data_IF_991236567766
#
_entry.id   IF_991236567766
#
_cell.length_a   1.000
_cell.length_b   1.000
_cell.length_c   1.000
_cell.angle_alpha   90.00
_cell.angle_beta   90.00
_cell.angle_gamma   90.00
#
_symmetry.space_group_name_H-M   'P 1'
#
loop_
_entity.id
_entity.type
_entity.pdbx_description
1 polymer ?
2 polymer ?
3 branched ?
4 non-polymer ?
5 non-polymer ?
6 non-polymer ?
#
# COMPACT_ATOMS: atom_id res chain seq x y z
N UNK A 1 28.17 -7.34 18.87
CA UNK A 1 27.10 -6.35 18.86
C UNK A 1 27.07 -5.62 17.53
N UNK A 2 25.87 -5.42 16.99
CA UNK A 2 25.71 -4.94 15.62
C UNK A 2 24.95 -3.62 15.51
N UNK A 3 24.47 -3.06 16.61
CA UNK A 3 23.67 -1.85 16.54
C UNK A 3 24.00 -0.89 17.68
N UNK A 4 23.41 0.30 17.58
CA UNK A 4 23.56 1.34 18.59
C UNK A 4 22.18 1.81 19.02
N UNK A 5 21.90 1.73 20.32
CA UNK A 5 20.59 2.08 20.84
C UNK A 5 20.53 3.54 21.26
N UNK A 6 19.30 4.03 21.39
CA UNK A 6 19.05 5.38 21.84
C UNK A 6 17.67 5.50 22.45
N UNK A 7 17.35 6.69 22.98
CA UNK A 7 16.02 6.88 23.58
C UNK A 7 14.87 6.67 22.61
N UNK A 8 15.02 7.10 21.35
CA UNK A 8 13.93 6.99 20.39
C UNK A 8 14.43 6.56 19.01
N UNK A 9 15.47 5.73 18.95
CA UNK A 9 15.99 5.30 17.66
C UNK A 9 16.82 4.03 17.84
N UNK A 10 17.26 3.48 16.71
CA UNK A 10 18.14 2.32 16.69
C UNK A 10 18.89 2.33 15.37
N UNK A 11 20.18 2.71 15.41
CA UNK A 11 21.01 2.79 14.21
C UNK A 11 21.64 1.42 14.00
N UNK A 12 21.41 0.77 12.85
CA UNK A 12 22.01 -0.55 12.61
C UNK A 12 23.49 -0.46 12.28
N UNK A 13 24.29 0.01 13.23
CA UNK A 13 25.73 0.15 13.04
C UNK A 13 26.38 0.24 14.41
N UNK A 14 27.33 -0.65 14.68
CA UNK A 14 27.96 -0.69 15.99
C UNK A 14 28.77 0.57 16.24
N UNK A 15 28.76 1.04 17.49
CA UNK A 15 29.46 2.24 17.89
C UNK A 15 30.82 1.94 18.52
N UNK A 16 31.46 0.86 18.08
CA UNK A 16 32.76 0.50 18.64
C UNK A 16 33.87 1.45 18.19
N UNK A 17 33.65 2.22 17.13
CA UNK A 17 34.61 3.21 16.67
C UNK A 17 34.25 4.62 17.09
N UNK A 18 33.08 4.82 17.70
CA UNK A 18 32.70 6.13 18.19
C UNK A 18 32.18 7.09 17.14
N UNK A 19 31.80 6.58 15.95
CA UNK A 19 31.35 7.44 14.87
C UNK A 19 29.83 7.51 14.76
N UNK A 20 29.10 6.62 15.43
CA UNK A 20 27.65 6.60 15.32
C UNK A 20 27.07 7.84 15.98
N UNK A 21 26.14 8.49 15.30
CA UNK A 21 25.46 9.68 15.80
C UNK A 21 23.96 9.45 15.80
N UNK A 22 23.25 10.36 16.45
CA UNK A 22 21.79 10.26 16.49
C UNK A 22 21.22 10.56 15.11
N UNK A 23 20.27 9.75 14.62
CA UNK A 23 19.65 10.04 13.32
C UNK A 23 18.79 11.29 13.31
N UNK A 24 18.62 11.96 14.45
CA UNK A 24 17.88 13.20 14.55
C UNK A 24 18.78 14.43 14.59
N UNK A 25 20.09 14.24 14.59
CA UNK A 25 21.01 15.36 14.81
C UNK A 25 22.11 15.48 13.76
N UNK A 26 22.69 14.37 13.33
CA UNK A 26 23.83 14.37 12.43
C UNK A 26 23.61 13.42 11.27
N UNK A 27 24.27 13.64 10.14
CA UNK A 27 24.13 12.73 9.00
C UNK A 27 24.63 11.33 9.34
N UNK A 28 24.09 10.35 8.60
CA UNK A 28 24.42 8.95 8.82
C UNK A 28 25.27 8.40 7.68
N UNK A 29 26.36 9.11 7.35
CA UNK A 29 27.22 8.71 6.24
C UNK A 29 28.17 7.57 6.59
N UNK A 30 28.06 6.99 7.78
CA UNK A 30 28.88 5.84 8.15
C UNK A 30 28.19 4.51 7.86
N UNK A 31 26.85 4.50 7.73
CA UNK A 31 26.12 3.31 7.35
C UNK A 31 25.82 3.25 5.86
N UNK A 32 26.02 4.36 5.13
CA UNK A 32 25.81 4.40 3.70
C UNK A 32 26.54 5.60 3.14
N UNK A 33 27.15 5.44 1.97
CA UNK A 33 27.88 6.52 1.35
C UNK A 33 26.92 7.64 0.93
N UNK A 34 27.42 8.86 0.77
CA UNK A 34 26.53 9.97 0.38
C UNK A 34 25.80 9.74 -0.94
N UNK A 35 26.44 9.08 -1.91
CA UNK A 35 25.76 8.83 -3.18
C UNK A 35 24.60 7.86 -3.01
N UNK A 36 24.68 6.97 -2.02
CA UNK A 36 23.56 6.07 -1.75
C UNK A 36 22.38 6.84 -1.18
N UNK A 37 22.63 7.93 -0.44
CA UNK A 37 21.54 8.80 -0.02
C UNK A 37 20.98 9.59 -1.19
N UNK A 38 21.85 9.98 -2.13
CA UNK A 38 21.37 10.66 -3.33
C UNK A 38 20.53 9.73 -4.20
N UNK A 39 20.91 8.45 -4.27
CA UNK A 39 20.10 7.47 -5.00
C UNK A 39 18.77 7.23 -4.29
N UNK A 40 18.78 7.24 -2.95
CA UNK A 40 17.53 7.20 -2.21
C UNK A 40 16.66 8.42 -2.54
N UNK A 41 17.28 9.59 -2.60
CA UNK A 41 16.55 10.79 -3.00
C UNK A 41 16.10 10.73 -4.45
N UNK A 42 16.89 10.08 -5.31
CA UNK A 42 16.53 9.97 -6.71
C UNK A 42 15.30 9.07 -6.90
N UNK A 43 15.23 7.97 -6.15
CA UNK A 43 14.08 7.08 -6.29
C UNK A 43 12.83 7.71 -5.70
N UNK A 44 12.97 8.46 -4.60
CA UNK A 44 11.82 9.18 -4.07
C UNK A 44 11.31 10.21 -5.07
N UNK A 45 12.24 10.86 -5.79
CA UNK A 45 11.84 11.79 -6.85
C UNK A 45 11.11 11.06 -7.97
N UNK A 46 11.50 9.82 -8.24
CA UNK A 46 10.80 9.04 -9.26
C UNK A 46 9.38 8.71 -8.84
N UNK A 47 9.18 8.33 -7.57
CA UNK A 47 7.84 8.00 -7.10
C UNK A 47 6.93 9.23 -7.04
N UNK A 48 7.51 10.42 -6.87
CA UNK A 48 6.70 11.63 -6.85
C UNK A 48 6.30 12.04 -8.26
N UNK A 49 7.24 11.97 -9.20
CA UNK A 49 6.95 12.39 -10.57
C UNK A 49 5.99 11.43 -11.26
N UNK A 50 5.96 10.17 -10.84
CA UNK A 50 5.06 9.18 -11.42
C UNK A 50 3.82 8.92 -10.58
N UNK A 51 3.90 9.10 -9.26
CA UNK A 51 2.79 8.80 -8.40
C UNK A 51 1.77 9.90 -8.26
N UNK A 52 2.23 11.16 -8.25
CA UNK A 52 1.30 12.27 -8.07
C UNK A 52 0.38 12.47 -9.28
N UNK A 53 0.90 12.66 -10.51
CA UNK A 53 -0.03 12.96 -11.61
C UNK A 53 -0.97 11.82 -11.94
N UNK A 54 -0.51 10.57 -11.82
CA UNK A 54 -1.37 9.43 -12.14
C UNK A 54 -2.50 9.32 -11.12
N UNK A 55 -2.20 9.55 -9.85
CA UNK A 55 -3.24 9.48 -8.81
C UNK A 55 -4.09 10.75 -8.78
N UNK A 56 -3.51 11.90 -9.10
CA UNK A 56 -4.31 13.13 -9.13
C UNK A 56 -5.24 13.14 -10.34
N UNK A 57 -4.78 12.63 -11.48
CA UNK A 57 -5.63 12.56 -12.66
C UNK A 57 -6.83 11.65 -12.43
N UNK A 58 -6.66 10.62 -11.58
CA UNK A 58 -7.79 9.74 -11.25
C UNK A 58 -8.89 10.51 -10.54
N UNK A 59 -8.52 11.36 -9.59
CA UNK A 59 -9.52 12.18 -8.90
C UNK A 59 -10.05 13.30 -9.79
N UNK A 60 -9.27 13.73 -10.78
CA UNK A 60 -9.69 14.82 -11.63
C UNK A 60 -10.69 14.37 -12.69
N UNK A 61 -10.46 13.22 -13.31
CA UNK A 61 -11.39 12.73 -14.33
C UNK A 61 -12.72 12.30 -13.71
N UNK A 62 -12.74 11.97 -12.42
CA UNK A 62 -14.01 11.64 -11.78
C UNK A 62 -14.88 12.89 -11.61
N UNK A 63 -14.26 14.06 -11.47
CA UNK A 63 -15.02 15.29 -11.36
C UNK A 63 -15.60 15.70 -12.70
N UNK A 64 -14.93 15.37 -13.80
CA UNK A 64 -15.35 15.79 -15.12
C UNK A 64 -16.19 14.75 -15.86
N UNK A 65 -16.34 13.54 -15.33
CA UNK A 65 -17.08 12.48 -16.00
C UNK A 65 -18.12 11.92 -15.04
N UNK A 66 -19.39 12.15 -15.37
CA UNK A 66 -20.49 11.73 -14.50
C UNK A 66 -20.61 10.21 -14.43
N UNK A 67 -20.25 9.50 -15.50
CA UNK A 67 -20.36 8.05 -15.51
C UNK A 67 -19.33 7.36 -14.63
N UNK A 68 -18.34 8.08 -14.12
CA UNK A 68 -17.35 7.51 -13.22
C UNK A 68 -17.76 7.58 -11.75
N UNK A 69 -18.79 8.36 -11.41
CA UNK A 69 -19.20 8.54 -10.03
C UNK A 69 -20.28 7.53 -9.63
N UNK A 70 -19.90 6.25 -9.75
CA UNK A 70 -20.73 5.12 -9.34
C UNK A 70 -20.26 4.57 -7.99
N UNK A 71 -21.16 3.98 -7.22
CA UNK A 71 -20.76 3.47 -5.89
C UNK A 71 -19.65 2.44 -5.94
N UNK A 72 -19.61 1.59 -6.97
CA UNK A 72 -18.53 0.62 -7.10
C UNK A 72 -17.18 1.26 -7.36
N UNK A 73 -17.14 2.55 -7.69
CA UNK A 73 -15.90 3.26 -7.92
C UNK A 73 -15.46 4.10 -6.72
N UNK A 74 -16.23 4.10 -5.63
CA UNK A 74 -15.83 4.85 -4.44
C UNK A 74 -14.52 4.32 -3.88
N UNK A 75 -14.36 2.99 -3.85
CA UNK A 75 -13.15 2.41 -3.28
C UNK A 75 -11.94 2.62 -4.17
N UNK A 76 -12.15 2.85 -5.47
CA UNK A 76 -11.03 3.16 -6.35
C UNK A 76 -10.51 4.57 -6.12
N UNK A 77 -11.41 5.51 -5.83
CA UNK A 77 -10.97 6.86 -5.47
C UNK A 77 -10.29 6.86 -4.11
N UNK A 78 -10.77 6.01 -3.18
CA UNK A 78 -10.12 5.87 -1.90
C UNK A 78 -8.70 5.34 -2.07
N UNK A 79 -8.47 4.50 -3.07
CA UNK A 79 -7.13 4.03 -3.36
C UNK A 79 -6.23 5.16 -3.85
N UNK A 80 -6.78 6.05 -4.67
CA UNK A 80 -5.99 7.17 -5.18
C UNK A 80 -5.65 8.15 -4.08
N UNK A 81 -6.60 8.42 -3.16
CA UNK A 81 -6.33 9.31 -2.04
C UNK A 81 -5.29 8.68 -1.10
N UNK A 82 -5.35 7.35 -0.93
CA UNK A 82 -4.37 6.68 -0.09
C UNK A 82 -2.97 6.81 -0.68
N UNK A 83 -2.84 6.66 -2.00
CA UNK A 83 -1.53 6.81 -2.63
C UNK A 83 -1.02 8.23 -2.52
N UNK A 84 -1.92 9.23 -2.47
CA UNK A 84 -1.49 10.60 -2.28
C UNK A 84 -0.97 10.84 -0.87
N UNK A 85 -1.51 10.14 0.12
CA UNK A 85 -0.95 10.21 1.46
C UNK A 85 0.45 9.60 1.52
N UNK A 86 0.71 8.59 0.68
CA UNK A 86 2.04 8.01 0.62
C UNK A 86 3.03 8.95 -0.06
N UNK A 87 2.53 9.84 -0.91
CA UNK A 87 3.42 10.72 -1.66
C UNK A 87 3.82 11.94 -0.82
N UNK A 88 2.83 12.66 -0.29
CA UNK A 88 3.10 13.89 0.45
C UNK A 88 3.37 13.63 1.93
N UNK A 89 2.84 12.56 2.49
CA UNK A 89 3.09 12.22 3.87
C UNK A 89 4.31 11.36 4.11
N UNK A 90 5.02 10.98 3.05
CA UNK A 90 6.19 10.13 3.21
C UNK A 90 7.24 10.31 2.13
N UNK A 91 6.83 10.26 0.86
CA UNK A 91 7.80 10.35 -0.23
C UNK A 91 8.47 11.71 -0.28
N UNK A 92 7.70 12.78 -0.15
CA UNK A 92 8.28 14.13 -0.17
C UNK A 92 9.16 14.36 1.06
N UNK A 93 8.75 13.84 2.22
CA UNK A 93 9.55 14.00 3.43
C UNK A 93 10.85 13.21 3.32
N UNK A 94 10.80 12.00 2.77
CA UNK A 94 12.01 11.19 2.64
C UNK A 94 12.97 11.80 1.63
N UNK A 95 12.45 12.39 0.55
CA UNK A 95 13.31 13.11 -0.39
C UNK A 95 14.04 14.25 0.30
N UNK A 96 13.37 14.95 1.21
CA UNK A 96 13.99 16.07 1.89
C UNK A 96 15.03 15.61 2.90
N UNK A 97 14.67 14.63 3.74
CA UNK A 97 15.59 14.17 4.78
C UNK A 97 16.81 13.45 4.20
N UNK A 98 16.62 12.71 3.10
CA UNK A 98 17.75 12.00 2.49
C UNK A 98 18.80 12.97 1.98
N UNK A 99 18.39 14.15 1.51
CA UNK A 99 19.36 15.15 1.05
C UNK A 99 20.14 15.77 2.21
N UNK A 100 19.63 15.67 3.44
CA UNK A 100 20.38 16.08 4.61
C UNK A 100 21.26 14.96 5.15
N UNK A 101 20.89 13.70 4.91
CA UNK A 101 21.60 12.56 5.44
C UNK A 101 21.01 11.94 6.68
N UNK A 102 19.93 12.53 7.22
CA UNK A 102 19.30 12.02 8.43
C UNK A 102 17.92 12.64 8.56
N UNK A 103 17.15 12.13 9.51
CA UNK A 103 15.81 12.64 9.76
C UNK A 103 15.90 13.93 10.57
N UNK A 104 15.66 15.06 9.91
CA UNK A 104 15.91 16.37 10.51
C UNK A 104 14.71 16.91 11.28
N UNK A 105 13.59 16.21 11.30
CA UNK A 105 12.39 16.71 11.95
C UNK A 105 12.22 16.17 13.37
N UNK A 106 13.15 15.35 13.85
CA UNK A 106 13.13 14.91 15.23
C UNK A 106 12.07 13.86 15.51
N UNK A 107 11.91 13.52 16.78
CA UNK A 107 10.92 12.48 17.15
C UNK A 107 9.49 12.88 16.85
N UNK A 108 9.15 14.17 16.95
CA UNK A 108 7.80 14.61 16.65
C UNK A 108 7.47 14.39 15.17
N UNK A 109 8.36 14.85 14.28
CA UNK A 109 8.18 14.58 12.86
C UNK A 109 8.28 13.12 12.51
N UNK A 110 8.96 12.33 13.34
CA UNK A 110 9.04 10.89 13.11
C UNK A 110 7.69 10.22 13.34
N UNK A 111 6.95 10.68 14.35
CA UNK A 111 5.61 10.14 14.58
C UNK A 111 4.63 10.63 13.53
N UNK A 112 4.79 11.87 13.06
CA UNK A 112 3.92 12.38 12.01
C UNK A 112 4.18 11.69 10.69
N UNK A 113 5.44 11.64 10.25
CA UNK A 113 5.78 10.98 9.00
C UNK A 113 5.52 9.48 9.08
N UNK A 114 5.59 8.90 10.27
CA UNK A 114 5.32 7.48 10.44
C UNK A 114 3.85 7.16 10.47
N UNK A 115 3.05 8.06 11.06
CA UNK A 115 1.61 7.85 11.11
C UNK A 115 0.98 7.97 9.73
N UNK A 116 1.40 8.97 8.95
CA UNK A 116 0.79 9.20 7.64
C UNK A 116 1.28 8.18 6.61
N UNK A 117 2.55 7.77 6.69
CA UNK A 117 3.05 6.77 5.76
C UNK A 117 2.42 5.41 6.03
N UNK A 118 2.21 5.07 7.30
CA UNK A 118 1.54 3.82 7.63
C UNK A 118 0.06 3.90 7.31
N UNK A 119 -0.57 5.05 7.56
CA UNK A 119 -1.99 5.22 7.27
C UNK A 119 -2.25 5.07 5.77
N UNK A 120 -1.47 5.77 4.95
CA UNK A 120 -1.68 5.71 3.51
C UNK A 120 -1.46 4.33 2.94
N UNK A 121 -0.47 3.61 3.47
CA UNK A 121 -0.20 2.26 3.00
C UNK A 121 -1.25 1.25 3.43
N UNK A 122 -1.88 1.49 4.58
CA UNK A 122 -2.89 0.57 5.08
C UNK A 122 -4.26 0.83 4.50
N UNK A 123 -4.59 2.09 4.21
CA UNK A 123 -5.83 2.40 3.50
C UNK A 123 -5.81 1.75 2.12
N UNK A 124 -4.68 1.85 1.43
CA UNK A 124 -4.55 1.23 0.11
C UNK A 124 -4.64 -0.29 0.20
N UNK A 125 -4.10 -0.87 1.27
CA UNK A 125 -4.17 -2.32 1.43
C UNK A 125 -5.60 -2.79 1.65
N UNK A 126 -6.30 -2.18 2.60
CA UNK A 126 -7.68 -2.58 2.87
C UNK A 126 -8.63 -2.13 1.76
N UNK A 127 -8.26 -1.13 0.96
CA UNK A 127 -9.08 -0.78 -0.19
C UNK A 127 -9.09 -1.90 -1.22
N UNK A 128 -7.96 -2.59 -1.38
CA UNK A 128 -7.92 -3.75 -2.26
C UNK A 128 -8.67 -4.94 -1.68
N UNK A 129 -8.80 -4.99 -0.36
CA UNK A 129 -9.57 -6.07 0.27
C UNK A 129 -11.06 -5.79 0.13
N UNK A 130 -11.47 -4.54 0.40
CA UNK A 130 -12.89 -4.17 0.26
C UNK A 130 -13.31 -4.27 -1.20
N UNK A 131 -12.43 -3.89 -2.13
CA UNK A 131 -12.74 -4.02 -3.55
C UNK A 131 -13.01 -5.47 -3.93
N UNK A 132 -12.24 -6.40 -3.37
CA UNK A 132 -12.47 -7.82 -3.65
C UNK A 132 -13.78 -8.29 -3.04
N UNK A 133 -14.13 -7.78 -1.85
CA UNK A 133 -15.38 -8.15 -1.23
C UNK A 133 -16.56 -7.64 -2.03
N UNK A 134 -16.49 -6.38 -2.49
CA UNK A 134 -17.57 -5.81 -3.28
C UNK A 134 -17.77 -6.56 -4.59
N UNK A 135 -16.66 -6.89 -5.27
CA UNK A 135 -16.77 -7.62 -6.53
C UNK A 135 -17.26 -9.04 -6.31
N UNK A 136 -16.97 -9.63 -5.14
CA UNK A 136 -17.49 -10.96 -4.84
C UNK A 136 -18.98 -10.91 -4.54
N UNK A 137 -19.44 -9.86 -3.87
CA UNK A 137 -20.85 -9.76 -3.53
C UNK A 137 -21.68 -9.46 -4.78
N UNK A 138 -21.16 -8.61 -5.67
CA UNK A 138 -21.94 -8.18 -6.83
C UNK A 138 -22.00 -9.29 -7.88
N UNK A 139 -20.86 -9.93 -8.16
CA UNK A 139 -20.80 -10.89 -9.26
C UNK A 139 -21.30 -12.26 -8.80
N UNK A 140 -20.68 -12.82 -7.77
CA UNK A 140 -21.05 -14.17 -7.33
C UNK A 140 -22.46 -14.21 -6.76
N UNK A 141 -22.94 -13.09 -6.21
CA UNK A 141 -24.26 -12.96 -5.60
C UNK A 141 -24.50 -14.06 -4.56
N UNK A 142 -23.84 -14.02 -3.41
CA UNK A 142 -24.14 -14.98 -2.34
C UNK A 142 -25.23 -14.53 -1.38
N UNK A 143 -25.84 -13.37 -1.63
CA UNK A 143 -26.85 -12.79 -0.74
C UNK A 143 -28.15 -12.67 -1.51
N UNK A 144 -29.17 -13.40 -1.07
CA UNK A 144 -30.44 -13.45 -1.79
C UNK A 144 -31.12 -12.09 -1.77
N UNK A 145 -31.40 -11.56 -2.96
CA UNK A 145 -32.09 -10.28 -3.14
C UNK A 145 -31.31 -9.15 -2.45
N UNK A 146 -30.13 -8.88 -3.00
CA UNK A 146 -29.24 -7.86 -2.49
C UNK A 146 -28.85 -6.91 -3.61
N UNK A 147 -28.89 -5.61 -3.33
CA UNK A 147 -28.47 -4.59 -4.28
C UNK A 147 -27.38 -3.75 -3.63
N UNK A 148 -26.20 -3.73 -4.25
CA UNK A 148 -25.07 -2.95 -3.73
C UNK A 148 -25.30 -1.49 -4.10
N UNK A 149 -25.73 -0.70 -3.13
CA UNK A 149 -26.06 0.69 -3.33
C UNK A 149 -24.98 1.64 -2.86
N UNK A 150 -25.38 2.89 -2.63
CA UNK A 150 -24.44 3.92 -2.20
C UNK A 150 -24.07 3.78 -0.73
N UNK A 151 -25.04 3.39 0.10
CA UNK A 151 -24.77 3.29 1.54
C UNK A 151 -23.79 2.16 1.84
N UNK A 152 -23.77 1.11 1.03
CA UNK A 152 -22.80 0.03 1.25
C UNK A 152 -21.40 0.45 0.82
N UNK A 153 -21.28 1.27 -0.22
CA UNK A 153 -19.97 1.70 -0.68
C UNK A 153 -19.33 2.68 0.31
N UNK A 154 -20.15 3.48 1.00
CA UNK A 154 -19.59 4.40 2.00
C UNK A 154 -19.08 3.63 3.21
N UNK A 155 -19.80 2.58 3.61
CA UNK A 155 -19.31 1.73 4.70
C UNK A 155 -18.01 1.03 4.31
N UNK A 156 -17.86 0.66 3.04
CA UNK A 156 -16.62 0.04 2.60
C UNK A 156 -15.42 0.97 2.66
N UNK A 157 -15.64 2.26 2.39
CA UNK A 157 -14.56 3.23 2.51
C UNK A 157 -14.27 3.50 3.98
N UNK A 158 -15.31 3.65 4.80
CA UNK A 158 -15.11 3.89 6.23
C UNK A 158 -14.47 2.69 6.91
N UNK A 159 -14.71 1.48 6.40
CA UNK A 159 -14.08 0.30 6.98
C UNK A 159 -12.57 0.30 6.78
N UNK A 160 -12.10 0.84 5.65
CA UNK A 160 -10.67 0.93 5.42
C UNK A 160 -10.02 1.94 6.36
N UNK A 161 -10.71 3.05 6.63
CA UNK A 161 -10.16 4.06 7.54
C UNK A 161 -10.08 3.54 8.97
N UNK A 162 -11.08 2.74 9.38
CA UNK A 162 -11.06 2.19 10.74
C UNK A 162 -9.94 1.17 10.89
N UNK A 163 -9.78 0.28 9.90
CA UNK A 163 -8.71 -0.70 9.96
C UNK A 163 -7.34 -0.05 9.92
N UNK A 164 -7.19 1.05 9.17
CA UNK A 164 -5.91 1.73 9.11
C UNK A 164 -5.62 2.47 10.41
N UNK A 165 -6.63 3.13 10.98
CA UNK A 165 -6.44 3.79 12.27
C UNK A 165 -6.20 2.79 13.39
N UNK A 166 -6.76 1.59 13.28
CA UNK A 166 -6.48 0.51 14.21
C UNK A 166 -5.13 -0.14 13.97
N UNK A 167 -4.31 0.51 13.16
CA UNK A 167 -2.99 0.01 12.80
C UNK A 167 -1.88 1.04 12.90
N UNK A 168 -2.16 2.33 12.64
CA UNK A 168 -1.17 3.38 12.68
C UNK A 168 -1.23 4.23 13.95
N UNK A 169 -2.32 4.14 14.70
CA UNK A 169 -2.50 4.94 15.92
C UNK A 169 -1.92 4.28 17.17
N UNK A 170 -1.98 2.96 17.34
CA UNK A 170 -1.37 2.32 18.53
C UNK A 170 0.09 2.70 18.72
N UNK A 171 0.90 2.81 17.67
CA UNK A 171 2.28 3.28 17.87
C UNK A 171 2.39 4.69 18.43
N UNK A 172 1.31 5.48 18.41
CA UNK A 172 1.33 6.83 18.98
C UNK A 172 0.87 6.87 20.42
N UNK A 173 0.37 5.77 20.98
CA UNK A 173 -0.18 5.75 22.32
C UNK A 173 0.46 4.69 23.21
N UNK A 174 1.44 3.93 22.72
CA UNK A 174 2.16 3.04 23.60
C UNK A 174 2.30 1.60 23.13
N UNK A 175 1.64 1.23 22.04
CA UNK A 175 1.75 -0.11 21.47
C UNK A 175 2.67 -0.03 20.26
N UNK A 176 3.90 -0.54 20.42
CA UNK A 176 4.99 -0.34 19.46
C UNK A 176 5.32 1.14 19.35
N UNK A 177 6.09 1.52 18.34
CA UNK A 177 6.54 2.90 18.23
C UNK A 177 7.02 3.16 16.80
N UNK A 178 7.24 4.44 16.50
CA UNK A 178 7.79 4.88 15.23
C UNK A 178 9.23 5.34 15.45
N UNK A 179 10.16 4.72 14.74
CA UNK A 179 11.56 5.11 14.77
C UNK A 179 12.11 5.12 13.36
N UNK A 180 13.18 5.88 13.11
CA UNK A 180 13.83 5.83 11.80
C UNK A 180 14.33 4.42 11.47
N UNK A 181 14.27 4.08 10.19
CA UNK A 181 14.61 2.74 9.72
C UNK A 181 15.65 2.82 8.62
N UNK A 182 16.34 1.70 8.41
CA UNK A 182 17.33 1.57 7.36
C UNK A 182 18.40 2.64 7.38
N UNK A 183 18.37 3.52 6.38
CA UNK A 183 19.29 4.65 6.32
C UNK A 183 18.85 5.82 7.18
N UNK A 184 17.89 5.60 8.09
CA UNK A 184 17.51 6.58 9.10
C UNK A 184 16.93 7.86 8.49
N UNK A 185 16.31 7.75 7.32
CA UNK A 185 15.69 8.90 6.67
C UNK A 185 14.18 8.83 6.64
N UNK A 186 13.58 7.66 6.85
CA UNK A 186 12.14 7.50 6.92
C UNK A 186 11.78 6.73 8.18
N UNK A 187 10.62 7.06 8.75
CA UNK A 187 10.18 6.46 10.00
C UNK A 187 9.07 5.45 9.75
N UNK A 188 9.07 4.39 10.56
CA UNK A 188 8.08 3.34 10.42
C UNK A 188 7.94 2.55 11.71
N UNK A 189 7.18 1.46 11.62
CA UNK A 189 6.91 0.61 12.77
C UNK A 189 8.19 -0.10 13.19
N UNK A 190 8.39 -0.21 14.50
CA UNK A 190 9.59 -0.84 15.05
C UNK A 190 9.40 -2.36 15.06
N UNK A 191 10.27 -3.06 14.33
CA UNK A 191 10.31 -4.53 14.36
C UNK A 191 11.75 -5.04 14.34
N UNK A 192 12.71 -4.21 14.73
CA UNK A 192 14.12 -4.60 14.80
C UNK A 192 14.64 -4.59 16.22
N UNK A 193 13.93 -3.97 17.16
CA UNK A 193 14.25 -3.99 18.58
C UNK A 193 13.11 -4.60 19.37
N UNK A 194 13.42 -5.39 20.40
CA UNK A 194 12.34 -6.04 21.16
C UNK A 194 11.75 -5.13 22.24
N UNK A 195 11.80 -3.82 22.00
CA UNK A 195 11.41 -2.77 22.95
C UNK A 195 10.22 -3.18 23.83
N UNK A 196 10.52 -3.67 25.03
CA UNK A 196 9.46 -4.20 25.90
C UNK A 196 8.59 -3.11 26.50
N UNK A 197 9.05 -1.87 26.56
CA UNK A 197 8.24 -0.80 27.13
C UNK A 197 6.97 -0.54 26.34
N UNK A 198 6.95 -0.91 25.05
CA UNK A 198 5.79 -0.68 24.19
C UNK A 198 5.20 -1.97 23.65
N UNK A 199 5.70 -3.13 24.07
CA UNK A 199 5.20 -4.44 23.64
C UNK A 199 5.22 -4.57 22.13
N UNK A 200 6.43 -4.54 21.57
CA UNK A 200 6.60 -4.63 20.13
C UNK A 200 6.28 -6.02 19.61
N UNK A 201 6.42 -7.05 20.46
CA UNK A 201 6.19 -8.42 20.00
C UNK A 201 4.70 -8.67 19.75
N UNK A 202 3.85 -8.25 20.70
CA UNK A 202 2.41 -8.45 20.53
C UNK A 202 1.84 -7.61 19.40
N UNK A 203 2.52 -6.54 19.00
CA UNK A 203 2.03 -5.71 17.91
C UNK A 203 2.41 -6.28 16.55
N UNK A 204 3.64 -6.78 16.41
CA UNK A 204 4.06 -7.39 15.15
C UNK A 204 3.22 -8.63 14.85
N UNK A 205 2.90 -9.42 15.89
CA UNK A 205 2.07 -10.59 15.69
C UNK A 205 0.65 -10.17 15.32
N UNK A 206 0.08 -9.20 16.06
CA UNK A 206 -1.23 -8.68 15.72
C UNK A 206 -1.25 -8.10 14.31
N UNK A 207 -0.14 -7.52 13.87
CA UNK A 207 -0.08 -6.96 12.52
C UNK A 207 0.05 -8.05 11.47
N UNK A 208 0.84 -9.09 11.74
CA UNK A 208 1.03 -10.17 10.78
C UNK A 208 -0.27 -10.93 10.57
N UNK A 209 -1.06 -11.11 11.62
CA UNK A 209 -2.27 -11.91 11.52
C UNK A 209 -3.44 -11.06 11.02
N UNK A 210 -3.74 -9.96 11.70
CA UNK A 210 -4.95 -9.20 11.40
C UNK A 210 -4.78 -8.41 10.11
N UNK A 211 -3.61 -7.81 9.90
CA UNK A 211 -3.40 -6.89 8.79
C UNK A 211 -2.55 -7.49 7.67
N UNK A 212 -2.41 -8.82 7.63
CA UNK A 212 -1.73 -9.45 6.50
C UNK A 212 -2.32 -10.81 6.20
N UNK A 213 -2.49 -11.66 7.21
CA UNK A 213 -3.06 -12.98 6.98
C UNK A 213 -4.55 -12.87 6.67
N UNK A 214 -5.29 -12.10 7.46
CA UNK A 214 -6.71 -11.90 7.20
C UNK A 214 -6.95 -11.26 5.83
N UNK A 215 -6.27 -10.17 5.45
CA UNK A 215 -6.46 -9.64 4.09
C UNK A 215 -6.09 -10.62 3.00
N UNK A 216 -5.07 -11.47 3.22
CA UNK A 216 -4.66 -12.40 2.19
C UNK A 216 -5.68 -13.52 2.00
N UNK A 217 -6.33 -13.95 3.08
CA UNK A 217 -7.34 -15.00 2.96
C UNK A 217 -8.60 -14.46 2.29
N UNK A 218 -8.99 -13.23 2.62
CA UNK A 218 -10.20 -12.65 2.04
C UNK A 218 -10.03 -12.44 0.54
N UNK A 219 -8.86 -11.95 0.13
CA UNK A 219 -8.63 -11.69 -1.30
C UNK A 219 -8.62 -13.00 -2.09
N UNK A 220 -7.95 -14.02 -1.57
CA UNK A 220 -7.90 -15.30 -2.28
C UNK A 220 -9.27 -15.96 -2.36
N UNK A 221 -10.07 -15.84 -1.29
CA UNK A 221 -11.40 -16.44 -1.29
C UNK A 221 -12.34 -15.70 -2.23
N UNK A 222 -12.42 -14.38 -2.09
CA UNK A 222 -13.36 -13.60 -2.90
C UNK A 222 -13.03 -13.72 -4.39
N UNK A 223 -11.75 -13.54 -4.74
CA UNK A 223 -11.37 -13.65 -6.14
C UNK A 223 -11.38 -15.09 -6.62
N UNK A 224 -11.12 -16.05 -5.73
CA UNK A 224 -11.25 -17.44 -6.11
C UNK A 224 -12.68 -17.83 -6.46
N UNK A 225 -13.63 -17.36 -5.64
CA UNK A 225 -15.04 -17.60 -5.94
C UNK A 225 -15.48 -16.87 -7.21
N UNK A 226 -14.87 -15.71 -7.48
CA UNK A 226 -15.25 -14.95 -8.68
C UNK A 226 -14.80 -15.64 -9.95
N UNK A 227 -13.58 -16.19 -9.96
CA UNK A 227 -13.12 -16.93 -11.12
C UNK A 227 -13.93 -18.21 -11.31
N UNK A 228 -14.35 -18.84 -10.21
CA UNK A 228 -15.17 -20.05 -10.31
C UNK A 228 -16.55 -19.72 -10.87
N UNK A 229 -17.16 -18.62 -10.44
CA UNK A 229 -18.47 -18.24 -10.95
C UNK A 229 -18.40 -17.88 -12.43
N UNK A 230 -17.37 -17.14 -12.84
CA UNK A 230 -17.27 -16.71 -14.23
C UNK A 230 -16.96 -17.90 -15.14
N UNK A 231 -16.10 -18.82 -14.69
CA UNK A 231 -15.74 -19.96 -15.53
C UNK A 231 -16.90 -20.92 -15.70
N UNK A 232 -17.71 -21.11 -14.65
CA UNK A 232 -18.85 -22.01 -14.76
C UNK A 232 -20.03 -21.37 -15.49
N UNK A 233 -20.13 -20.04 -15.46
CA UNK A 233 -21.18 -19.37 -16.22
C UNK A 233 -20.88 -19.41 -17.71
N UNK A 234 -19.60 -19.29 -18.09
CA UNK A 234 -19.23 -19.42 -19.48
C UNK A 234 -19.34 -20.87 -19.96
N UNK A 235 -19.18 -21.83 -19.05
CA UNK A 235 -19.32 -23.24 -19.43
C UNK A 235 -20.76 -23.59 -19.78
N UNK A 236 -21.73 -22.92 -19.15
CA UNK A 236 -23.14 -23.12 -19.47
C UNK A 236 -23.63 -22.18 -20.56
N UNK A 237 -22.73 -21.47 -21.23
CA UNK A 237 -23.12 -20.51 -22.26
C UNK A 237 -21.97 -20.38 -23.26
N UNK A 238 -21.52 -21.50 -23.79
CA UNK A 238 -20.38 -21.51 -24.72
C UNK A 238 -20.77 -21.06 -26.12
N UNK A 239 -22.05 -20.81 -26.39
CA UNK A 239 -22.46 -20.25 -27.67
C UNK A 239 -22.20 -18.76 -27.78
N UNK A 240 -21.90 -18.09 -26.67
CA UNK A 240 -21.61 -16.67 -26.65
C UNK A 240 -20.10 -16.46 -26.68
N UNK A 241 -19.61 -15.85 -27.77
CA UNK A 241 -18.18 -15.62 -27.89
C UNK A 241 -17.70 -14.53 -26.93
N UNK A 242 -18.54 -13.53 -26.67
CA UNK A 242 -18.14 -12.47 -25.74
C UNK A 242 -18.07 -12.99 -24.30
N UNK A 243 -18.93 -13.95 -23.95
CA UNK A 243 -18.85 -14.54 -22.62
C UNK A 243 -17.56 -15.35 -22.46
N UNK A 244 -17.12 -16.02 -23.53
CA UNK A 244 -15.85 -16.73 -23.47
C UNK A 244 -14.68 -15.75 -23.42
N UNK A 245 -14.80 -14.62 -24.11
CA UNK A 245 -13.77 -13.59 -24.04
C UNK A 245 -13.71 -12.96 -22.66
N UNK A 246 -14.88 -12.69 -22.07
CA UNK A 246 -14.91 -12.09 -20.73
C UNK A 246 -14.34 -13.04 -19.69
N UNK A 247 -14.56 -14.34 -19.84
CA UNK A 247 -14.04 -15.31 -18.89
C UNK A 247 -12.51 -15.31 -18.88
N UNK A 248 -11.89 -15.14 -20.04
CA UNK A 248 -10.43 -15.10 -20.11
C UNK A 248 -9.89 -13.78 -19.59
N UNK A 249 -10.57 -12.67 -19.91
CA UNK A 249 -10.12 -11.36 -19.43
C UNK A 249 -10.24 -11.24 -17.92
N UNK A 250 -11.37 -11.71 -17.36
CA UNK A 250 -11.56 -11.65 -15.91
C UNK A 250 -10.54 -12.53 -15.21
N UNK A 251 -10.28 -13.72 -15.74
CA UNK A 251 -9.30 -14.62 -15.13
C UNK A 251 -7.90 -14.00 -15.17
N UNK A 252 -7.56 -13.34 -16.27
CA UNK A 252 -6.24 -12.73 -16.39
C UNK A 252 -6.08 -11.57 -15.42
N UNK A 253 -7.14 -10.81 -15.17
CA UNK A 253 -7.04 -9.68 -14.25
C UNK A 253 -6.92 -10.16 -12.80
N UNK A 254 -7.58 -11.26 -12.46
CA UNK A 254 -7.47 -11.79 -11.09
C UNK A 254 -6.05 -12.26 -10.82
N UNK A 255 -5.41 -12.88 -11.81
CA UNK A 255 -4.02 -13.31 -11.64
C UNK A 255 -3.10 -12.10 -11.47
N UNK A 256 -3.37 -11.03 -12.21
CA UNK A 256 -2.55 -9.82 -12.09
C UNK A 256 -2.76 -9.17 -10.73
N UNK A 257 -4.01 -9.10 -10.26
CA UNK A 257 -4.28 -8.44 -8.98
C UNK A 257 -3.73 -9.26 -7.81
N UNK A 258 -3.79 -10.59 -7.91
CA UNK A 258 -3.28 -11.43 -6.82
C UNK A 258 -1.77 -11.41 -6.79
N UNK A 259 -1.12 -11.52 -7.96
CA UNK A 259 0.34 -11.52 -8.01
C UNK A 259 0.88 -10.15 -7.59
N UNK A 260 0.25 -9.08 -8.06
CA UNK A 260 0.70 -7.74 -7.67
C UNK A 260 0.54 -7.49 -6.18
N UNK A 261 -0.49 -8.07 -5.57
CA UNK A 261 -0.65 -7.93 -4.13
C UNK A 261 0.44 -8.67 -3.37
N UNK A 262 0.85 -9.84 -3.88
CA UNK A 262 1.94 -10.59 -3.25
C UNK A 262 3.26 -9.86 -3.40
N UNK A 263 3.57 -9.40 -4.63
CA UNK A 263 4.80 -8.65 -4.86
C UNK A 263 4.87 -7.42 -3.97
N UNK A 264 3.70 -6.87 -3.60
CA UNK A 264 3.67 -5.65 -2.81
C UNK A 264 3.99 -5.91 -1.34
N UNK A 265 3.32 -6.89 -0.73
CA UNK A 265 3.38 -7.05 0.72
C UNK A 265 4.09 -8.31 1.19
N UNK A 266 4.31 -9.30 0.33
CA UNK A 266 4.99 -10.51 0.78
C UNK A 266 6.48 -10.24 1.07
N UNK A 267 7.20 -9.48 0.23
CA UNK A 267 8.56 -9.11 0.63
C UNK A 267 8.62 -8.31 1.92
N UNK A 268 7.62 -7.45 2.17
CA UNK A 268 7.59 -6.74 3.44
C UNK A 268 7.24 -7.67 4.58
N UNK A 269 6.49 -8.73 4.31
CA UNK A 269 6.13 -9.69 5.35
C UNK A 269 7.28 -10.64 5.65
N UNK A 270 7.95 -11.14 4.62
CA UNK A 270 9.01 -12.10 4.84
C UNK A 270 10.24 -11.50 5.50
N UNK A 271 10.66 -10.33 5.00
CA UNK A 271 11.86 -9.70 5.56
C UNK A 271 11.62 -9.24 6.99
N UNK A 272 10.46 -8.61 7.25
CA UNK A 272 10.16 -8.19 8.61
C UNK A 272 9.94 -9.38 9.53
N UNK A 273 9.53 -10.53 8.98
CA UNK A 273 9.42 -11.73 9.79
C UNK A 273 10.80 -12.31 10.10
N UNK A 274 11.76 -12.12 9.21
CA UNK A 274 13.12 -12.57 9.47
C UNK A 274 13.87 -11.60 10.38
N UNK A 275 13.65 -10.29 10.18
CA UNK A 275 14.29 -9.30 11.03
C UNK A 275 13.80 -9.42 12.47
N UNK A 276 12.52 -9.70 12.65
CA UNK A 276 11.98 -9.82 14.00
C UNK A 276 12.32 -11.16 14.64
N UNK A 277 12.44 -12.22 13.83
CA UNK A 277 12.83 -13.52 14.37
C UNK A 277 14.32 -13.55 14.71
N UNK A 278 15.17 -13.54 13.69
CA UNK A 278 16.63 -13.51 13.88
C UNK A 278 17.08 -12.09 14.23
N UNK A 279 16.57 -11.60 15.35
CA UNK A 279 16.77 -10.22 15.75
C UNK A 279 18.22 -9.98 16.18
N UNK A 280 18.62 -8.71 16.13
CA UNK A 280 19.95 -8.31 16.55
C UNK A 280 21.06 -8.63 15.59
N UNK A 281 20.77 -9.26 14.45
CA UNK A 281 21.80 -9.61 13.49
C UNK A 281 22.30 -8.37 12.76
N UNK A 282 23.41 -8.54 12.03
CA UNK A 282 24.03 -7.45 11.27
C UNK A 282 23.18 -7.15 10.05
N UNK A 283 22.06 -6.46 10.28
CA UNK A 283 21.15 -6.07 9.21
C UNK A 283 21.69 -4.83 8.52
N UNK A 284 22.03 -4.95 7.24
CA UNK A 284 22.49 -3.81 6.47
C UNK A 284 21.36 -2.86 6.16
N UNK A 285 21.65 -1.55 6.22
CA UNK A 285 20.62 -0.57 5.82
C UNK A 285 20.17 -0.73 4.38
N UNK A 286 20.99 -1.33 3.52
CA UNK A 286 20.54 -1.69 2.18
C UNK A 286 19.58 -2.88 2.25
N UNK A 287 19.91 -3.87 3.09
CA UNK A 287 19.03 -5.02 3.28
C UNK A 287 17.66 -4.60 3.81
N UNK A 288 17.62 -3.53 4.61
CA UNK A 288 16.34 -3.02 5.10
C UNK A 288 15.50 -2.43 3.97
N UNK A 289 16.13 -1.89 2.94
CA UNK A 289 15.44 -1.16 1.89
C UNK A 289 15.35 -2.02 0.63
N UNK A 290 14.58 -3.09 0.73
CA UNK A 290 14.18 -3.90 -0.42
C UNK A 290 12.74 -4.37 -0.26
N UNK A 291 12.17 -4.46 0.98
CA UNK A 291 10.70 -4.57 1.07
C UNK A 291 10.02 -3.25 0.80
N UNK A 292 10.70 -2.16 1.16
CA UNK A 292 10.13 -0.83 0.91
C UNK A 292 10.13 -0.48 -0.57
N UNK A 293 11.03 -1.07 -1.35
CA UNK A 293 11.05 -0.83 -2.78
C UNK A 293 9.78 -1.34 -3.45
N UNK A 294 9.27 -2.49 -3.00
CA UNK A 294 8.08 -3.06 -3.61
C UNK A 294 6.80 -2.46 -3.05
N UNK A 295 6.79 -2.13 -1.76
CA UNK A 295 5.58 -1.60 -1.14
C UNK A 295 5.35 -0.14 -1.48
N UNK A 296 6.40 0.68 -1.46
CA UNK A 296 6.25 2.10 -1.77
C UNK A 296 5.92 2.32 -3.24
N UNK A 297 6.47 1.49 -4.13
CA UNK A 297 6.18 1.61 -5.55
C UNK A 297 4.73 1.29 -5.88
N UNK A 298 3.99 0.68 -4.96
CA UNK A 298 2.57 0.41 -5.19
C UNK A 298 1.77 1.69 -5.38
N UNK A 299 2.32 2.85 -4.99
CA UNK A 299 1.67 4.12 -5.30
C UNK A 299 1.66 4.41 -6.79
N UNK A 300 2.41 3.66 -7.59
CA UNK A 300 2.50 3.88 -9.03
C UNK A 300 1.77 2.78 -9.81
N UNK A 301 2.04 1.52 -9.47
CA UNK A 301 1.49 0.42 -10.28
C UNK A 301 0.10 -0.03 -9.83
N UNK A 302 -0.36 0.39 -8.64
CA UNK A 302 -1.75 0.13 -8.29
C UNK A 302 -2.71 0.95 -9.15
N UNK A 303 -2.50 2.25 -9.38
CA UNK A 303 -3.37 2.96 -10.34
C UNK A 303 -3.24 2.43 -11.75
N UNK A 304 -2.08 1.89 -12.13
CA UNK A 304 -1.92 1.32 -13.46
C UNK A 304 -2.79 0.08 -13.61
N UNK A 305 -2.88 -0.74 -12.55
CA UNK A 305 -3.63 -1.98 -12.64
C UNK A 305 -5.12 -1.75 -12.38
N UNK A 306 -5.45 -0.95 -11.37
CA UNK A 306 -6.83 -0.79 -10.93
C UNK A 306 -7.55 0.39 -11.55
N UNK A 307 -6.84 1.32 -12.19
CA UNK A 307 -7.48 2.49 -12.78
C UNK A 307 -7.20 2.54 -14.28
N UNK A 308 -5.92 2.57 -14.66
CA UNK A 308 -5.57 2.71 -16.06
C UNK A 308 -5.97 1.49 -16.88
N UNK A 309 -6.05 0.32 -16.25
CA UNK A 309 -6.54 -0.87 -16.94
C UNK A 309 -8.05 -1.03 -16.85
N UNK A 310 -8.74 -0.08 -16.21
CA UNK A 310 -10.20 -0.05 -16.25
C UNK A 310 -10.64 0.67 -17.52
N UNK A 311 -11.60 0.07 -18.22
CA UNK A 311 -11.99 0.60 -19.54
C UNK A 311 -12.64 1.98 -19.41
N UNK A 312 -13.43 2.19 -18.36
CA UNK A 312 -14.10 3.48 -18.19
C UNK A 312 -13.10 4.58 -17.85
N UNK A 313 -12.20 4.31 -16.90
CA UNK A 313 -11.23 5.33 -16.50
C UNK A 313 -10.25 5.65 -17.63
N UNK A 314 -9.82 4.63 -18.37
CA UNK A 314 -8.85 4.85 -19.44
C UNK A 314 -9.43 5.72 -20.55
N UNK A 315 -10.72 5.52 -20.86
CA UNK A 315 -11.36 6.35 -21.89
C UNK A 315 -11.50 7.79 -21.42
N UNK A 316 -11.92 7.98 -20.16
CA UNK A 316 -12.07 9.34 -19.64
C UNK A 316 -10.73 10.03 -19.46
N UNK A 317 -9.67 9.28 -19.17
CA UNK A 317 -8.35 9.89 -19.04
C UNK A 317 -7.80 10.33 -20.39
N UNK A 318 -7.98 9.51 -21.42
CA UNK A 318 -7.53 9.88 -22.76
C UNK A 318 -8.30 11.11 -23.24
N UNK A 319 -9.59 11.18 -22.93
CA UNK A 319 -10.38 12.35 -23.30
C UNK A 319 -9.87 13.60 -22.59
N UNK A 320 -9.67 13.50 -21.26
CA UNK A 320 -9.21 14.66 -20.50
C UNK A 320 -7.82 15.10 -20.94
N UNK A 321 -6.90 14.15 -21.14
CA UNK A 321 -5.54 14.50 -21.51
C UNK A 321 -5.46 15.03 -22.95
N UNK A 322 -6.34 14.57 -23.83
CA UNK A 322 -6.35 15.02 -25.22
C UNK A 322 -7.33 16.17 -25.44
N UNK A 323 -7.36 17.14 -24.54
CA UNK A 323 -8.08 18.39 -24.69
C UNK A 323 -9.59 18.22 -24.78
N UNK A 324 -10.11 17.04 -24.44
CA UNK A 324 -11.54 16.84 -24.35
C UNK A 324 -12.20 16.13 -25.53
N UNK A 325 -11.45 15.85 -26.60
CA UNK A 325 -12.03 15.25 -27.80
C UNK A 325 -11.17 14.06 -28.24
N UNK A 326 -11.55 12.87 -27.78
CA UNK A 326 -10.99 11.62 -28.28
C UNK A 326 -11.77 10.42 -27.73
N UNK B 1 -23.80 -12.53 -16.39
CA UNK B 1 -22.93 -11.82 -15.45
C UNK B 1 -22.12 -10.74 -16.17
N UNK B 2 -22.31 -10.65 -17.49
CA UNK B 2 -21.56 -9.68 -18.27
C UNK B 2 -21.84 -8.24 -17.83
N UNK B 3 -23.07 -7.98 -17.36
CA UNK B 3 -23.39 -6.64 -16.90
C UNK B 3 -22.79 -6.35 -15.53
N UNK B 4 -22.72 -7.35 -14.65
CA UNK B 4 -22.08 -7.16 -13.37
C UNK B 4 -20.56 -7.02 -13.51
N UNK B 5 -19.97 -7.69 -14.49
CA UNK B 5 -18.53 -7.57 -14.71
C UNK B 5 -18.17 -6.18 -15.22
N UNK B 6 -19.07 -5.52 -15.95
CA UNK B 6 -18.81 -4.16 -16.40
C UNK B 6 -18.98 -3.15 -15.28
N UNK B 7 -19.94 -3.38 -14.38
CA UNK B 7 -20.13 -2.48 -13.25
C UNK B 7 -18.91 -2.48 -12.34
N UNK B 8 -18.31 -3.65 -12.11
CA UNK B 8 -17.13 -3.75 -11.26
C UNK B 8 -15.84 -3.42 -12.02
N UNK B 9 -15.92 -3.10 -13.30
CA UNK B 9 -14.75 -2.71 -14.06
C UNK B 9 -13.82 -3.83 -14.44
N UNK B 10 -14.31 -5.07 -14.47
CA UNK B 10 -13.49 -6.22 -14.82
C UNK B 10 -13.58 -6.61 -16.29
N UNK B 11 -14.56 -6.08 -17.02
CA UNK B 11 -14.71 -6.41 -18.44
C UNK B 11 -15.45 -5.29 -19.17
#
# INVERSE_FOLDING_TARGET
MNGTEGPNFYVPFSNKTGVVRSPFEAPQYYLAEPWQFSMLAAYMFLLIMLGFPINFLTLYVTVQHKKLRTPLNYILLNLAVADLFMVFGGFTTTLYTSLHGYFVFGPTGCNLEGFFATLGGEIALWSLVVLAIERYVVVCKPMSNFRFGENHAIMGVAFTWVMALACAAPPLVGWSRYIPEGMQCSCGIDYYTPHEETNNESFVIYMFVVHFIIPLIVIFFCYGQLVFTVKEAAAQQQESATTQKAEKEVTRMVIIMVIAFLICWLPYAGVAFYIFTHQGSDFGPIFMTIPAFFAKTSAVYNPVIYIMMNKQFRNCMVTTLCCGKNPLGDDEASTTVSKTETSQVAPA
ILENLKDVGLF
#
